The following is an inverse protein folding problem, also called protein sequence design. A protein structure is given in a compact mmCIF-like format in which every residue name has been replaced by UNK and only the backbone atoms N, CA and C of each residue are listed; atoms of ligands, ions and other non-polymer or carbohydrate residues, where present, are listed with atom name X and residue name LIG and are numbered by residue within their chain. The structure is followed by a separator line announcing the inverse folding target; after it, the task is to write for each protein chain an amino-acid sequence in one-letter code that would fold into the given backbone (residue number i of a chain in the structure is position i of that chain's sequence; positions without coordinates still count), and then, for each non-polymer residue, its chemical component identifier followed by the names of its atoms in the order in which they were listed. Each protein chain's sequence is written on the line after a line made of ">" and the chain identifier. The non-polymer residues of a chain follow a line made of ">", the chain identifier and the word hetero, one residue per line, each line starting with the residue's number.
data_IF_469284963738
#
_entry.id   IF_469284963738
#
_cell.length_a   1.000
_cell.length_b   1.000
_cell.length_c   1.000
_cell.angle_alpha   90.00
_cell.angle_beta   90.00
_cell.angle_gamma   90.00
#
_symmetry.space_group_name_H-M   'P 1'
#
loop_
_entity.id
_entity.type
_entity.pdbx_description
1 polymer ?
#
# COMPACT_ATOMS: atom_id res chain seq x y z
N UNK A 1 0.11 -16.80 21.34
CA UNK A 1 0.21 -17.11 20.10
C UNK A 1 -1.12 -17.59 19.54
N UNK A 2 -2.55 -17.21 19.08
CA UNK A 2 -3.78 -17.14 19.05
C UNK A 2 -3.45 -17.66 17.76
N UNK A 3 -3.30 -19.56 17.21
CA UNK A 3 -3.03 -19.91 15.85
C UNK A 3 -4.30 -19.23 15.44
N UNK A 4 -4.39 -18.78 14.30
CA UNK A 4 -5.71 -18.94 13.55
C UNK A 4 -6.02 -20.71 13.29
N UNK A 5 -7.48 -20.68 14.35
CA UNK A 5 -7.68 -21.84 14.09
C UNK A 5 -8.78 -22.46 12.75
N UNK A 6 -8.86 -21.28 12.37
CA UNK A 6 -9.80 -21.50 10.48
C UNK A 6 -8.54 -21.53 9.30
N UNK A 7 -7.48 -20.96 9.70
CA UNK A 7 -6.44 -21.53 8.79
C UNK A 7 -5.90 -22.43 8.61
N UNK A 8 -5.86 -22.97 10.12
CA UNK A 8 -5.10 -24.65 10.33
C UNK A 8 -6.25 -25.41 9.92
N UNK A 9 -7.40 -25.70 10.25
CA UNK A 9 -8.46 -26.16 9.63
C UNK A 9 -8.54 -26.63 8.02
N UNK A 10 -8.51 -25.26 7.21
CA UNK A 10 -8.31 -25.06 5.90
C UNK A 10 -7.13 -25.77 5.31
N UNK A 11 -6.19 -25.89 5.83
CA UNK A 11 -4.75 -26.57 5.81
C UNK A 11 -4.76 -28.00 5.78
N UNK A 12 -5.54 -28.47 7.13
CA UNK A 12 -5.61 -29.83 6.89
C UNK A 12 -6.38 -30.55 6.35
N UNK A 13 -7.82 -29.88 5.77
CA UNK A 13 -8.71 -30.35 5.15
C UNK A 13 -8.15 -30.19 3.61
N UNK A 14 -7.56 -29.27 2.98
CA UNK A 14 -6.99 -29.23 1.73
C UNK A 14 -5.62 -30.15 1.63
N UNK A 15 -5.12 -30.49 2.54
CA UNK A 15 -3.98 -31.63 2.79
C UNK A 15 -4.85 -32.97 2.64
N UNK A 16 -5.57 -33.51 3.18
CA UNK A 16 -6.54 -34.37 3.77
C UNK A 16 -7.32 -34.78 1.63
N UNK A 17 -7.90 -33.83 1.49
CA UNK A 17 -8.41 -34.14 0.09
C UNK A 17 -7.25 -34.32 -1.02
N UNK A 18 -6.01 -33.93 -0.77
CA UNK A 18 -4.77 -34.57 -1.95
C UNK A 18 -4.29 -35.51 -1.21
N UNK A 19 -4.30 -35.96 0.24
CA UNK A 19 -3.94 -37.29 0.25
C UNK A 19 -5.27 -38.53 -0.66
N UNK A 20 -6.30 -38.33 -0.50
CA UNK A 20 -7.14 -38.82 -0.83
C UNK A 20 -7.16 -38.65 -2.34
N UNK A 21 -6.81 -37.98 -3.08
CA UNK A 21 -7.10 -38.11 -4.74
C UNK A 21 -5.79 -38.56 -4.95
N UNK A 22 -4.74 -38.84 -4.37
CA UNK A 22 -3.62 -39.73 -4.68
C UNK A 22 -3.56 -40.69 -4.81
N UNK A 23 -4.60 -41.50 -3.25
CA UNK A 23 -4.80 -42.94 -3.11
C UNK A 23 -6.22 -42.98 -3.97
N UNK A 24 -6.48 -42.25 -4.42
CA UNK A 24 -7.54 -42.72 -5.63
C UNK A 24 -7.32 -42.87 -7.06
N UNK A 25 -6.12 -42.03 -7.61
CA UNK A 25 -5.24 -42.55 -8.65
C UNK A 25 -4.35 -43.51 -8.55
N UNK A 26 -3.58 -43.95 -7.17
CA UNK A 26 -2.90 -45.06 -7.25
C UNK A 26 -3.49 -46.03 -7.30
N UNK A 27 -5.12 -46.19 -7.00
CA UNK A 27 -5.79 -47.04 -6.85
C UNK A 27 -6.40 -47.40 -8.34
N UNK A 28 -6.78 -46.26 -9.25
CA UNK A 28 -7.31 -46.83 -10.68
C UNK A 28 -6.05 -46.95 -11.50
N UNK A 29 -4.74 -46.66 -11.14
CA UNK A 29 -3.99 -47.28 -11.65
C UNK A 29 -3.52 -49.24 -11.17
N UNK A 30 -3.53 -49.42 -10.22
CA UNK A 30 -3.55 -50.74 -9.80
C UNK A 30 -4.51 -51.40 -10.48
N UNK A 31 -5.89 -50.95 -10.40
CA UNK A 31 -7.00 -51.38 -11.33
C UNK A 31 -6.49 -51.49 -12.83
N UNK A 32 -6.25 -50.37 -13.37
CA UNK A 32 -6.17 -50.47 -14.56
C UNK A 32 -4.45 -51.57 -15.15
N UNK A 33 -3.89 -51.86 -14.40
CA UNK A 33 -3.03 -52.74 -14.40
C UNK A 33 -3.10 -54.43 -14.22
N UNK A 34 -4.52 -54.42 -13.45
CA UNK A 34 -4.78 -55.61 -13.28
C UNK A 34 -6.39 -56.18 -14.56
N UNK A 35 -6.91 -55.34 -15.01
CA UNK A 35 -7.80 -55.22 -15.91
C UNK A 35 -7.05 -55.35 -17.16
N UNK A 36 -6.46 -54.42 -17.59
CA UNK A 36 -5.44 -54.40 -18.98
C UNK A 36 -4.05 -55.66 -19.11
N UNK A 37 -3.87 -56.49 -17.86
CA UNK A 37 -2.80 -57.96 -18.07
C UNK A 37 -1.73 -57.64 -18.76
N UNK A 38 -1.47 -56.85 -19.54
CA UNK A 38 -0.41 -56.70 -20.50
C UNK A 38 0.83 -55.56 -20.06
N UNK A 39 0.28 -54.72 -19.01
CA UNK A 39 1.07 -53.99 -18.32
C UNK A 39 1.56 -54.62 -17.26
N UNK A 40 2.95 -54.78 -17.02
CA UNK A 40 3.72 -55.35 -15.75
C UNK A 40 4.19 -54.51 -14.82
N UNK A 41 3.23 -53.77 -14.31
CA UNK A 41 4.13 -52.86 -13.80
C UNK A 41 5.04 -53.71 -12.58
N UNK A 42 6.13 -52.61 -12.80
CA UNK A 42 7.38 -53.09 -12.06
C UNK A 42 7.47 -52.81 -10.52
N UNK A 43 8.10 -53.66 -9.87
CA UNK A 43 7.49 -53.79 -8.67
C UNK A 43 8.03 -52.66 -7.76
N UNK A 44 9.02 -51.81 -8.23
CA UNK A 44 9.34 -50.77 -7.79
C UNK A 44 8.52 -49.02 -8.29
N UNK A 45 7.82 -49.55 -9.05
CA UNK A 45 7.03 -48.25 -10.28
C UNK A 45 5.88 -47.37 -9.11
N UNK A 46 5.23 -47.97 -7.95
CA UNK A 46 4.40 -47.60 -7.61
C UNK A 46 5.20 -46.88 -5.73
N UNK A 47 6.47 -47.26 -5.87
CA UNK A 47 7.28 -46.74 -4.44
C UNK A 47 7.95 -45.42 -4.95
N UNK A 48 7.77 -45.22 -6.94
CA UNK A 48 8.52 -44.46 -7.36
C UNK A 48 7.23 -43.08 -7.19
N UNK A 49 5.89 -43.42 -7.98
CA UNK A 49 5.21 -42.90 -8.05
C UNK A 49 4.72 -42.03 -6.62
N UNK A 50 4.79 -42.95 -5.43
CA UNK A 50 4.81 -42.17 -4.05
C UNK A 50 5.58 -41.27 -3.76
N UNK A 51 7.03 -41.63 -3.96
CA UNK A 51 8.24 -40.96 -3.71
C UNK A 51 7.85 -39.68 -4.77
N UNK A 52 7.66 -39.71 -5.74
CA UNK A 52 7.16 -38.20 -6.76
C UNK A 52 6.36 -37.45 -6.00
N UNK A 53 5.06 -38.17 -5.45
CA UNK A 53 3.57 -37.18 -5.04
C UNK A 53 4.26 -36.57 -3.44
N UNK A 54 5.36 -37.38 -2.54
CA UNK A 54 5.36 -37.04 -1.43
C UNK A 54 6.89 -35.67 -1.83
N UNK A 55 7.93 -35.89 -2.83
CA UNK A 55 8.66 -34.84 -3.14
C UNK A 55 7.65 -33.35 -3.95
N UNK A 56 6.65 -33.66 -4.51
CA UNK A 56 6.15 -32.38 -5.30
C UNK A 56 5.55 -32.21 -4.17
N UNK A 57 4.61 -32.44 -2.85
CA UNK A 57 3.95 -32.34 -1.73
C UNK A 57 5.04 -30.94 -1.10
N UNK A 58 6.46 -31.75 -0.55
CA UNK A 58 7.27 -31.06 0.04
C UNK A 58 8.04 -29.46 -0.78
N UNK A 59 7.72 -29.73 -2.36
CA UNK A 59 8.33 -28.68 -2.55
C UNK A 59 7.44 -27.78 -2.63
N UNK A 60 5.85 -27.75 -3.21
CA UNK A 60 4.88 -27.04 -3.01
C UNK A 60 4.44 -26.61 -1.56
N UNK A 61 4.96 -26.77 -0.58
CA UNK A 61 5.65 -26.54 0.86
C UNK A 61 6.38 -25.46 0.90
N UNK A 62 7.32 -25.87 0.46
CA UNK A 62 8.77 -25.07 0.36
C UNK A 62 8.74 -23.46 -0.12
N UNK A 63 7.96 -24.25 -1.53
CA UNK A 63 7.82 -22.71 -2.80
C UNK A 63 6.56 -21.70 -1.84
N UNK A 64 5.50 -21.99 -0.85
CA UNK A 64 4.75 -21.12 -0.31
C UNK A 64 5.33 -20.77 0.89
N UNK A 65 6.22 -21.41 1.32
CA UNK A 65 6.88 -20.99 2.90
C UNK A 65 8.04 -20.09 2.36
N UNK A 66 9.11 -19.98 0.99
CA UNK A 66 9.56 -18.86 0.81
C UNK A 66 8.70 -18.03 -0.24
N UNK A 67 7.86 -17.82 -0.98
CA UNK A 67 7.21 -16.92 -1.37
C UNK A 67 6.41 -16.13 -0.06
N UNK A 68 5.73 -16.49 0.92
CA UNK A 68 5.10 -16.15 2.25
C UNK A 68 6.99 -15.09 2.75
N UNK A 69 7.79 -16.05 2.76
CA UNK A 69 8.60 -15.16 3.66
C UNK A 69 9.59 -13.80 2.85
N UNK A 70 9.30 -13.81 1.47
CA UNK A 70 9.54 -13.03 0.34
C UNK A 70 8.67 -11.72 0.91
N UNK A 71 7.53 -12.36 0.67
CA UNK A 71 6.53 -11.00 0.57
C UNK A 71 6.28 -9.90 2.07
N UNK A 72 6.75 -11.35 3.39
CA UNK A 72 6.85 -10.42 4.88
C UNK A 72 8.69 -9.46 4.50
N UNK A 73 9.80 -10.15 3.84
CA UNK A 73 10.66 -9.49 4.00
C UNK A 73 10.92 -8.31 2.74
N UNK A 74 9.99 -8.00 2.20
CA UNK A 74 9.76 -6.88 0.89
C UNK A 74 8.87 -6.27 1.83
N UNK A 75 7.73 -6.50 2.07
CA UNK A 75 7.28 -5.74 3.29
C UNK A 75 7.95 -5.27 4.29
N UNK A 76 8.49 -5.41 5.06
CA UNK A 76 9.62 -4.82 6.17
C UNK A 76 10.48 -4.31 5.31
N UNK A 77 11.03 -4.04 4.48
CA UNK A 77 12.18 -3.33 3.90
C UNK A 77 11.28 -2.08 3.19
N UNK A 78 10.50 -2.60 2.34
CA UNK A 78 9.62 -0.98 1.68
C UNK A 78 8.67 -0.51 2.54
N UNK A 79 8.21 -0.97 3.91
CA UNK A 79 7.35 -0.28 4.28
C UNK A 79 7.77 1.45 5.64
N UNK A 80 9.46 1.43 6.09
CA UNK A 80 9.86 2.12 6.14
C UNK A 80 9.88 3.39 5.87
N UNK A 81 10.07 3.08 4.33
CA UNK A 81 10.23 4.09 3.36
C UNK A 81 8.86 4.81 3.16
N UNK A 82 7.81 3.89 2.74
CA UNK A 82 6.26 4.52 2.57
C UNK A 82 5.95 5.57 3.62
N UNK A 83 6.29 4.98 4.58
CA UNK A 83 5.83 5.86 6.01
C UNK A 83 6.60 7.05 6.25
N UNK A 84 8.09 7.20 5.87
CA UNK A 84 8.63 8.00 5.63
C UNK A 84 8.05 9.43 4.08
N UNK A 85 7.66 8.92 3.28
CA UNK A 85 7.22 9.38 2.49
C UNK A 85 6.02 9.97 2.64
N UNK A 86 5.15 9.36 3.18
CA UNK A 86 3.82 9.46 3.76
C UNK A 86 3.89 10.98 4.73
N UNK A 87 4.75 10.65 5.82
CA UNK A 87 5.01 11.59 6.78
C UNK A 87 6.15 13.41 6.09
N UNK A 88 6.86 12.93 5.44
CA UNK A 88 7.14 14.49 4.63
C UNK A 88 6.04 14.88 4.00
N UNK A 89 5.31 13.82 3.41
CA UNK A 89 4.59 14.41 2.43
C UNK A 89 3.20 15.06 3.08
N UNK A 90 2.92 14.92 4.12
CA UNK A 90 1.87 15.06 5.45
C UNK A 90 2.58 16.79 5.84
N UNK A 91 3.93 16.80 6.29
CA UNK A 91 4.49 17.99 7.23
C UNK A 91 4.59 18.92 6.22
N UNK A 92 4.74 18.63 4.95
CA UNK A 92 4.87 19.70 4.19
C UNK A 92 4.09 20.35 3.89
N UNK A 93 3.35 19.79 3.72
CA UNK A 93 1.69 19.84 3.21
C UNK A 93 0.99 21.42 4.56
N UNK A 94 1.07 20.32 5.95
CA UNK A 94 0.62 21.02 7.16
C UNK A 94 1.50 22.49 7.69
N UNK A 95 2.59 22.35 7.37
CA UNK A 95 3.21 23.44 7.46
C UNK A 95 2.92 24.62 6.53
N UNK A 96 2.56 24.34 5.26
CA UNK A 96 2.36 25.42 4.27
C UNK A 96 1.03 25.77 4.56
N UNK A 97 -0.17 24.90 4.93
CA UNK A 97 -1.11 25.29 5.57
C UNK A 97 -0.97 26.31 6.59
N UNK A 98 -0.56 25.92 7.79
CA UNK A 98 -0.22 26.79 8.56
C UNK A 98 0.45 28.09 8.49
N UNK A 99 1.66 28.04 7.76
CA UNK A 99 2.04 29.48 6.94
C UNK A 99 0.62 30.27 6.32
N UNK A 100 -0.08 29.94 5.15
CA UNK A 100 -1.32 30.55 4.87
C UNK A 100 -2.12 31.26 5.88
N UNK A 101 -2.85 30.39 7.03
CA UNK A 101 -3.71 30.69 8.27
C UNK A 101 -2.90 32.17 8.18
N UNK A 102 -1.22 32.06 8.82
CA UNK A 102 -0.74 33.25 10.17
C UNK A 102 -0.88 33.86 8.42
N UNK A 103 -0.23 33.94 7.15
CA UNK A 103 -0.07 35.42 6.68
C UNK A 103 -1.83 35.74 6.26
N UNK A 104 -2.44 34.98 6.06
CA UNK A 104 -3.91 35.84 5.89
C UNK A 104 -4.10 36.24 7.04
N UNK A 105 -4.22 36.06 8.20
CA UNK A 105 -4.00 36.60 9.21
C UNK A 105 -3.40 38.30 9.62
N UNK A 106 -2.04 38.24 9.14
CA UNK A 106 -1.48 39.22 9.22
C UNK A 106 -1.58 40.41 7.71
N UNK A 107 -2.46 39.82 6.98
CA UNK A 107 -2.64 40.31 5.84
C UNK A 107 -1.15 40.31 4.96
N UNK A 108 0.03 39.73 4.76
CA UNK A 108 1.18 39.97 4.12
C UNK A 108 1.08 38.67 3.09
N UNK A 109 0.68 39.74 2.19
CA UNK A 109 0.31 38.57 0.63
C UNK A 109 1.67 38.26 0.17
N UNK A 110 2.73 39.00 0.81
CA UNK A 110 4.09 38.54 -0.23
C UNK A 110 4.23 37.39 0.41
N UNK A 111 4.60 37.01 1.83
CA UNK A 111 5.06 35.94 2.64
C UNK A 111 4.04 34.66 1.89
N UNK A 112 2.61 34.96 2.19
CA UNK A 112 1.58 34.02 1.41
C UNK A 112 2.39 33.61 -0.05
N UNK A 113 2.14 34.32 -1.05
CA UNK A 113 3.08 34.16 -2.48
C UNK A 113 4.32 33.51 -2.48
N UNK A 114 5.04 33.40 -1.65
CA UNK A 114 6.53 33.19 -1.01
C UNK A 114 6.48 31.87 -0.60
N UNK A 115 5.06 31.20 0.60
CA UNK A 115 4.54 30.10 0.94
C UNK A 115 4.07 28.96 -0.28
N UNK A 116 3.28 29.42 -1.16
CA UNK A 116 2.59 29.05 -2.36
C UNK A 116 3.78 28.74 -3.45
N UNK A 117 4.64 29.73 -3.37
CA UNK A 117 5.84 29.66 -4.23
C UNK A 117 6.66 28.26 -4.26
N UNK A 118 7.60 28.43 -2.69
CA UNK A 118 8.06 27.35 -2.34
C UNK A 118 7.30 26.04 -1.76
N UNK A 119 6.42 25.45 -1.77
CA UNK A 119 5.26 24.66 -1.75
C UNK A 119 5.29 23.88 -3.56
N UNK A 120 5.00 24.75 -4.57
CA UNK A 120 4.93 24.61 -5.88
C UNK A 120 6.19 24.14 -6.09
N UNK A 121 6.91 24.61 -6.00
CA UNK A 121 8.55 23.96 -6.26
C UNK A 121 9.08 22.53 -6.06
N UNK A 122 8.00 22.01 -4.97
CA UNK A 122 8.09 20.44 -5.11
C UNK A 122 7.30 19.98 -5.35
N UNK A 123 6.24 19.94 -6.28
CA UNK A 123 5.14 19.31 -6.58
C UNK A 123 5.70 18.32 -7.09
N UNK A 124 6.47 18.02 -8.16
CA UNK A 124 7.36 16.60 -8.73
C UNK A 124 7.89 15.98 -7.11
N UNK A 125 8.62 16.21 -6.40
CA UNK A 125 8.65 15.58 -5.15
C UNK A 125 7.85 14.67 -4.50
N UNK A 126 6.48 15.71 -4.22
CA UNK A 126 5.27 15.42 -3.25
C UNK A 126 4.79 14.42 -3.78
N UNK A 127 4.26 14.22 -5.21
CA UNK A 127 3.77 13.33 -6.17
C UNK A 127 4.65 12.44 -6.33
N UNK A 128 5.80 12.37 -6.36
CA UNK A 128 6.73 11.26 -6.36
C UNK A 128 6.20 10.26 -5.00
N UNK A 129 6.76 11.04 -4.16
CA UNK A 129 6.61 10.23 -2.57
C UNK A 129 5.16 10.43 -2.59
N UNK A 130 4.39 10.64 -2.65
CA UNK A 130 2.51 10.12 -2.25
C UNK A 130 2.29 8.91 -3.43
N UNK A 131 2.84 8.98 -4.59
CA UNK A 131 2.23 8.01 -5.28
C UNK A 131 2.98 6.50 -4.64
N UNK A 132 4.27 7.02 -4.28
CA UNK A 132 4.86 5.47 -3.40
C UNK A 132 4.10 4.87 -2.26
N UNK A 133 2.92 5.95 -1.35
CA UNK A 133 2.34 5.46 -0.41
C UNK A 133 1.20 4.51 -1.20
N UNK A 134 0.65 5.41 -2.03
CA UNK A 134 -0.93 5.02 -1.52
C UNK A 134 -1.64 6.08 -3.16
N UNK A 135 -2.43 5.17 -4.03
CA UNK A 135 -2.87 6.07 -5.29
C UNK A 135 -4.02 6.88 -4.88
N UNK A 136 -3.99 6.34 -3.40
CA UNK A 136 -5.31 7.79 -2.85
C UNK A 136 -4.34 9.04 -2.03
N UNK A 137 -3.28 8.93 -1.49
CA UNK A 137 -2.47 9.67 -0.79
C UNK A 137 -2.03 10.95 -2.12
N UNK A 138 -1.52 10.01 -3.39
CA UNK A 138 -0.72 10.86 -4.49
C UNK A 138 -2.30 11.82 -5.13
N UNK A 139 -3.27 11.25 -4.74
CA UNK A 139 -5.00 12.29 -5.77
C UNK A 139 -4.82 13.19 -5.22
N UNK A 140 -5.16 13.26 -3.25
CA UNK A 140 -5.06 14.38 -2.36
C UNK A 140 -4.18 15.28 -2.81
N UNK A 141 -2.62 14.62 -2.70
CA UNK A 141 -1.50 15.68 -2.56
C UNK A 141 -2.00 16.25 -3.72
N UNK A 142 -2.80 15.75 -5.01
CA UNK A 142 -2.15 16.54 -6.13
C UNK A 142 -3.36 17.87 -6.37
N UNK A 143 -4.80 17.06 -5.37
CA UNK A 143 -5.57 18.06 -5.95
C UNK A 143 -5.05 18.98 -4.36
N UNK A 144 -4.74 18.80 -3.56
CA UNK A 144 -4.37 20.18 -2.93
C UNK A 144 -3.42 20.92 -3.60
N UNK A 145 -2.04 20.41 -4.42
CA UNK A 145 -1.12 21.38 -4.86
C UNK A 145 -2.03 22.21 -5.97
N UNK A 146 -2.67 21.86 -6.97
CA UNK A 146 -3.92 22.30 -7.90
C UNK A 146 -4.45 23.49 -7.21
N UNK A 147 -5.09 23.58 -6.04
CA UNK A 147 -6.04 24.86 -5.11
C UNK A 147 -4.70 25.73 -4.91
N UNK A 148 -3.36 25.18 -4.31
CA UNK A 148 -2.05 26.43 -4.15
C UNK A 148 -1.70 27.01 -5.57
N UNK A 149 -1.58 26.14 -6.76
CA UNK A 149 -1.32 26.86 -7.69
C UNK A 149 -2.49 27.58 -8.45
N UNK A 150 -3.44 27.14 -8.30
CA UNK A 150 -4.68 28.40 -8.20
C UNK A 150 -4.70 29.32 -8.06
N UNK A 151 -4.60 29.20 -6.48
CA UNK A 151 -4.38 31.10 -5.67
C UNK A 151 -3.20 31.72 -5.98
N UNK A 152 -2.21 30.55 -6.29
CA UNK A 152 -0.81 31.47 -6.92
C UNK A 152 -0.85 32.09 -8.08
N UNK A 153 -1.47 31.82 -9.14
CA UNK A 153 -2.34 32.32 -10.17
C UNK A 153 -2.86 33.45 -10.38
N UNK A 154 -3.75 33.22 -9.37
CA UNK A 154 -4.24 34.86 -8.94
C UNK A 154 -3.44 35.95 -8.18
N UNK A 155 -3.04 35.08 -7.27
CA UNK A 155 -2.00 36.30 -6.83
C UNK A 155 -0.96 37.11 -7.41
N UNK A 156 -0.37 36.19 -8.24
CA UNK A 156 0.94 36.65 -9.16
C UNK A 156 0.00 37.23 -10.55
N UNK A 157 -1.20 37.54 -10.80
CA UNK A 157 -2.22 38.07 -11.69
C UNK A 157 -1.50 39.54 -11.76
N UNK A 158 -1.65 40.35 -13.37
CA UNK A 158 -1.27 41.83 -13.46
C UNK A 158 -2.17 42.87 -13.05
N UNK A 159 -3.61 42.77 -12.53
CA UNK A 159 -4.46 44.01 -12.15
C UNK A 159 -4.78 44.28 -11.14
N UNK A 160 -5.32 45.51 -10.44
CA UNK A 160 -5.52 46.30 -9.49
C UNK A 160 -5.17 45.53 -8.39
N UNK A 161 -3.76 45.76 -7.85
CA UNK A 161 -3.14 45.12 -6.43
C UNK A 161 -4.43 45.15 -5.13
N UNK A 162 -5.59 45.76 -5.05
CA UNK A 162 -6.48 45.86 -3.79
C UNK A 162 -7.53 45.08 -3.40
N UNK A 163 -8.13 45.37 -5.19
CA UNK A 163 -9.42 44.64 -5.17
C UNK A 163 -9.17 43.13 -5.25
N UNK A 164 -7.83 42.69 -5.68
CA UNK A 164 -7.66 41.34 -6.05
C UNK A 164 -6.99 40.74 -4.88
N UNK A 165 -6.97 41.47 -3.82
CA UNK A 165 -6.46 40.85 -2.58
C UNK A 165 -7.71 40.58 -1.78
N UNK A 166 -8.68 41.26 -1.54
CA UNK A 166 -10.27 40.59 -1.02
C UNK A 166 -10.76 39.60 -1.71
N UNK A 167 -10.23 39.30 -2.78
CA UNK A 167 -10.96 38.43 -4.06
C UNK A 167 -10.28 37.18 -3.87
N UNK A 168 -9.00 37.27 -3.60
CA UNK A 168 -7.89 35.96 -2.73
C UNK A 168 -8.76 35.82 -1.83
N UNK A 169 -8.34 36.09 -0.60
CA UNK A 169 -9.26 35.87 0.86
C UNK A 169 -10.48 35.45 0.61
N UNK A 170 -11.21 35.76 0.04
CA UNK A 170 -12.58 35.41 -0.44
C UNK A 170 -12.68 33.81 -0.94
N UNK A 171 -11.77 33.61 -1.76
CA UNK A 171 -11.43 32.24 -2.80
C UNK A 171 -10.85 31.64 -1.63
N UNK A 172 -9.74 31.77 -1.17
CA UNK A 172 -8.83 30.91 -0.07
C UNK A 172 -10.18 30.56 1.14
N UNK A 173 -10.77 31.67 1.61
CA UNK A 173 -11.36 30.85 2.55
C UNK A 173 -12.87 30.07 1.88
N UNK A 174 -13.17 30.02 1.11
CA UNK A 174 -14.28 29.43 0.55
C UNK A 174 -14.06 28.02 -0.07
N UNK A 175 -12.47 27.62 0.01
CA UNK A 175 -11.63 26.46 -0.47
C UNK A 175 -11.24 25.82 0.82
N UNK A 176 -10.83 26.80 1.46
CA UNK A 176 -9.41 26.17 2.64
C UNK A 176 -10.12 25.28 3.41
N UNK A 177 -10.89 24.96 3.90
CA UNK A 177 -12.38 24.51 4.72
C UNK A 177 -11.64 22.82 3.95
N UNK A 178 -11.63 22.55 2.52
CA UNK A 178 -11.51 21.05 1.47
C UNK A 178 -10.33 20.92 1.77
N UNK A 179 -9.57 21.54 1.28
CA UNK A 179 -8.00 21.19 1.31
C UNK A 179 -7.66 20.80 2.65
N UNK A 180 -7.88 21.59 3.88
CA UNK A 180 -7.61 20.77 5.23
C UNK A 180 -8.10 19.82 5.44
N UNK A 181 -9.43 19.15 5.27
CA UNK A 181 -9.69 18.09 5.19
C UNK A 181 -8.93 17.07 4.46
N UNK A 182 -8.53 17.41 3.12
CA UNK A 182 -7.66 16.22 2.65
C UNK A 182 -6.32 15.77 2.98
N UNK A 183 -6.06 16.95 3.89
CA UNK A 183 -4.80 17.06 4.51
C UNK A 183 -4.96 16.33 6.12
N UNK A 184 -6.25 16.39 6.21
CA UNK A 184 -6.08 15.26 7.86
C UNK A 184 -6.33 14.03 7.26
N UNK A 185 -6.81 13.77 6.64
CA UNK A 185 -7.26 12.60 5.38
C UNK A 185 -5.99 11.71 5.28
N UNK A 186 -4.47 12.74 4.36
CA UNK A 186 -3.05 12.13 4.54
C UNK A 186 -2.77 11.27 5.71
N UNK A 187 -3.00 12.43 6.78
CA UNK A 187 -2.38 12.41 8.45
C UNK A 187 -3.56 11.09 9.01
N UNK A 188 -4.08 10.73 8.51
CA UNK A 188 -4.96 9.52 8.89
C UNK A 188 -4.44 8.34 8.39
N UNK A 189 -4.08 8.32 7.02
CA UNK A 189 -3.52 7.10 6.43
C UNK A 189 -2.35 7.27 6.91
N UNK A 190 -1.68 7.88 7.06
CA UNK A 190 -0.28 8.05 7.92
C UNK A 190 -0.39 7.32 9.16
N UNK A 191 -1.39 7.36 9.66
CA UNK A 191 -1.67 6.95 11.23
C UNK A 191 -1.84 5.39 11.23
N UNK A 192 -2.63 4.95 10.03
CA UNK A 192 -2.77 3.90 9.65
C UNK A 192 -1.75 2.68 9.61
N UNK A 193 -0.81 3.32 7.91
CA UNK A 193 0.42 2.64 7.72
C UNK A 193 1.14 2.56 9.04
N UNK A 194 1.45 3.70 10.15
CA UNK A 194 2.35 3.50 11.21
C UNK A 194 1.31 2.18 12.29
N UNK A 195 0.61 2.11 12.53
CA UNK A 195 -0.17 1.01 12.84
C UNK A 195 -0.09 -0.25 12.84
N UNK A 196 0.15 -0.59 11.17
CA UNK A 196 0.05 -1.95 10.02
C UNK A 196 1.09 -2.29 10.29
N UNK A 197 2.19 -1.16 10.36
CA UNK A 197 3.87 -1.56 10.33
C UNK A 197 4.37 -1.96 12.30
N UNK A 198 3.90 -1.15 12.75
CA UNK A 198 3.71 -1.77 13.96
C UNK A 198 3.13 -3.10 14.62
N UNK A 199 2.15 -3.69 14.17
CA UNK A 199 1.21 -5.25 14.56
C UNK A 199 2.47 -5.89 13.94
N UNK A 200 2.84 -5.86 12.65
CA UNK A 200 4.09 -6.36 12.20
C UNK A 200 5.15 -6.54 12.66
N UNK A 201 6.12 -5.37 13.19
CA UNK A 201 7.35 -5.84 14.16
C UNK A 201 7.26 -6.21 15.45
N UNK A 202 6.00 -5.98 15.92
CA UNK A 202 5.60 -6.55 17.64
C UNK A 202 5.62 -8.25 17.52
N UNK A 203 5.25 -8.80 16.42
CA UNK A 203 5.07 -10.28 16.59
C UNK A 203 6.43 -11.03 16.12
N UNK A 204 7.46 -9.77 15.99
CA UNK A 204 9.17 -10.35 15.97
C UNK A 204 9.61 -10.54 17.16
N UNK A 205 9.55 -9.86 17.92
CA UNK A 205 10.22 -9.55 19.55
C UNK A 205 9.22 -10.52 20.59
#
# INVERSE_FOLDING_TARGET
>A
MKFDEDRVKKWLINSILFILLAICIMLMLLLLDLVLARYKLSGWDPLAFLGAIIGGFITLVGVRMTINNQYKMDFINKHPLKLKNCEDVFKSIDEALESVYYDLEVKDFYRLGVTFTNLLRRTDELNTKAASVSPLVYYKTTTILYHFEKWNSFLMGKSEKVLLQRELVELINAEIKQVNLLSIEIGETLIYEAEEYEKITRFRS
#
